data_IF_036206201532
#
_entry.id   IF_036206201532
#
_cell.length_a   1.000
_cell.length_b   1.000
_cell.length_c   1.000
_cell.angle_alpha   90.00
_cell.angle_beta   90.00
_cell.angle_gamma   90.00
#
_symmetry.space_group_name_H-M   'P 1'
#
loop_
_entity.id
_entity.type
_entity.pdbx_description
1 polymer ?
#
# COMPACT_ATOMS: atom_id res chain seq x y z
N UNK A 1 -8.81 -9.87 23.64
CA UNK A 1 -8.41 -9.13 21.67
C UNK A 1 -9.85 -10.18 21.27
N UNK A 2 -10.63 -10.06 20.75
CA UNK A 2 -11.68 -10.98 20.14
C UNK A 2 -11.37 -10.79 18.47
N UNK A 3 -10.84 -11.71 17.79
CA UNK A 3 -10.40 -11.91 16.14
C UNK A 3 -11.36 -12.00 15.64
N UNK A 4 -12.92 -12.18 16.12
CA UNK A 4 -14.21 -12.83 15.09
C UNK A 4 -14.46 -11.68 14.48
N UNK A 5 -14.82 -11.25 13.32
CA UNK A 5 -15.61 -10.18 12.19
C UNK A 5 -16.72 -9.98 13.10
N UNK A 6 -16.76 -8.48 13.36
CA UNK A 6 -18.63 -8.31 13.68
C UNK A 6 -19.43 -7.96 12.84
N UNK A 7 -20.37 -7.90 13.04
CA UNK A 7 -21.53 -7.82 11.95
C UNK A 7 -21.84 -6.41 10.71
N UNK A 8 -21.36 -5.49 11.48
CA UNK A 8 -20.84 -4.72 10.59
C UNK A 8 -19.68 -4.15 10.06
N UNK A 9 -18.83 -5.04 10.33
CA UNK A 9 -17.38 -5.29 9.44
C UNK A 9 -18.07 -6.39 8.31
N UNK A 10 -18.74 -6.95 8.35
CA UNK A 10 -19.35 -7.87 7.55
C UNK A 10 -19.95 -6.91 6.33
N UNK A 11 -20.84 -6.52 6.71
CA UNK A 11 -21.52 -5.47 5.87
C UNK A 11 -20.50 -4.43 5.40
N UNK A 12 -19.49 -3.71 5.88
CA UNK A 12 -18.39 -2.90 5.06
C UNK A 12 -17.91 -4.02 4.30
N UNK A 13 -17.64 -5.25 4.65
CA UNK A 13 -16.85 -6.44 3.50
C UNK A 13 -17.70 -6.69 2.32
N UNK A 14 -19.13 -6.68 2.42
CA UNK A 14 -19.65 -6.92 1.18
C UNK A 14 -20.53 -6.01 0.77
N UNK A 15 -20.26 -5.01 1.34
CA UNK A 15 -20.45 -3.65 0.37
C UNK A 15 -19.20 -3.06 -0.34
N UNK A 16 -17.78 -3.03 -0.18
CA UNK A 16 -16.97 -2.59 -0.93
C UNK A 16 -16.82 -4.05 -2.10
N UNK A 17 -16.61 -5.10 -1.72
CA UNK A 17 -16.58 -6.51 -2.89
C UNK A 17 -17.77 -6.13 -3.74
N UNK A 18 -19.14 -5.18 -3.47
CA UNK A 18 -20.16 -5.10 -4.46
C UNK A 18 -19.13 -3.80 -5.32
N UNK A 19 -19.48 -3.12 -4.81
CA UNK A 19 -18.49 -1.93 -5.50
C UNK A 19 -17.71 -2.40 -6.33
N UNK A 20 -17.10 -2.74 -5.99
CA UNK A 20 -15.54 -3.22 -6.82
C UNK A 20 -15.69 -4.17 -7.90
N UNK A 21 -16.48 -5.48 -7.81
CA UNK A 21 -17.18 -5.77 -8.85
C UNK A 21 -18.15 -5.26 -9.96
N UNK A 22 -18.64 -4.23 -9.40
CA UNK A 22 -19.81 -3.46 -10.22
C UNK A 22 -18.74 -2.37 -11.45
N UNK A 23 -18.17 -1.85 -10.33
CA UNK A 23 -17.27 -0.87 -10.77
C UNK A 23 -15.79 -0.72 -11.09
N UNK A 24 -15.12 -1.34 -10.96
CA UNK A 24 -14.03 -1.71 -10.82
C UNK A 24 -13.44 -3.69 -11.48
N UNK A 25 -14.29 -4.08 -12.34
CA UNK A 25 -13.81 -5.56 -12.33
C UNK A 25 -12.44 -5.53 -13.29
N UNK A 26 -12.04 -6.78 -13.44
CA UNK A 26 -10.76 -7.07 -13.95
C UNK A 26 -10.68 -6.52 -15.44
N UNK A 27 -11.97 -6.38 -16.47
CA UNK A 27 -11.71 -5.96 -17.62
C UNK A 27 -11.39 -4.32 -17.42
N UNK A 28 -11.81 -3.69 -16.42
CA UNK A 28 -11.38 -1.87 -16.36
C UNK A 28 -10.01 -2.06 -16.11
N UNK A 29 -9.57 -2.76 -14.82
CA UNK A 29 -8.19 -3.02 -14.55
C UNK A 29 -7.37 -2.82 -15.75
N UNK A 30 -7.66 -4.02 -16.83
CA UNK A 30 -6.95 -4.27 -17.77
C UNK A 30 -7.01 -2.58 -18.77
N UNK A 31 -7.61 -2.02 -18.98
CA UNK A 31 -7.97 -0.95 -19.93
C UNK A 31 -7.18 -0.15 -18.94
N UNK A 32 -6.96 0.50 -17.66
CA UNK A 32 -6.52 1.13 -16.95
C UNK A 32 -4.90 0.70 -16.72
N UNK A 33 -4.32 -0.23 -16.63
CA UNK A 33 -3.47 -0.93 -16.65
C UNK A 33 -2.61 -0.09 -17.78
N UNK A 34 -3.38 0.12 -18.74
CA UNK A 34 -2.43 0.41 -20.09
C UNK A 34 -2.60 2.42 -20.30
N UNK A 35 -3.47 3.38 -19.58
CA UNK A 35 -3.01 3.90 -19.26
C UNK A 35 -1.78 4.89 -18.94
N UNK A 36 -1.57 5.83 -18.75
CA UNK A 36 -0.80 6.89 -18.55
C UNK A 36 -1.05 7.06 -16.48
N UNK A 37 -2.07 7.16 -16.31
CA UNK A 37 -2.50 7.65 -14.77
C UNK A 37 -3.01 6.57 -14.24
N UNK A 38 -3.60 5.10 -14.84
CA UNK A 38 -3.48 3.99 -14.14
C UNK A 38 -4.68 3.64 -13.79
N UNK A 39 -5.22 4.73 -13.09
CA UNK A 39 -7.14 4.70 -12.34
C UNK A 39 -7.54 5.47 -13.12
N UNK A 40 -9.26 5.77 -12.25
CA UNK A 40 -10.47 5.86 -12.73
C UNK A 40 -10.78 6.71 -12.27
N UNK A 41 -10.89 8.30 -12.53
CA UNK A 41 -11.35 9.31 -11.60
C UNK A 41 -12.65 9.36 -11.06
N UNK A 42 -13.54 8.71 -11.81
CA UNK A 42 -15.24 8.74 -11.34
C UNK A 42 -15.13 7.35 -10.61
N UNK A 43 -14.77 6.53 -10.24
CA UNK A 43 -14.58 5.13 -9.88
C UNK A 43 -13.96 5.87 -8.44
N UNK A 44 -12.80 6.66 -8.46
CA UNK A 44 -12.51 6.91 -7.18
C UNK A 44 -13.21 7.86 -6.59
N UNK A 45 -14.00 8.95 -7.01
CA UNK A 45 -15.12 9.71 -6.65
C UNK A 45 -15.78 9.16 -5.83
N UNK A 46 -16.26 8.06 -6.54
CA UNK A 46 -17.54 7.24 -6.70
C UNK A 46 -17.84 6.57 -5.05
N UNK A 47 -16.25 5.96 -4.59
CA UNK A 47 -15.70 5.51 -4.02
C UNK A 47 -15.26 6.00 -2.49
N UNK A 48 -15.13 7.38 -2.77
CA UNK A 48 -15.32 8.20 -1.72
C UNK A 48 -16.60 8.44 -1.70
N UNK A 49 -17.51 9.25 -2.33
CA UNK A 49 -18.69 10.08 -1.85
C UNK A 49 -19.65 8.83 -1.12
N UNK A 50 -19.87 7.43 -1.77
CA UNK A 50 -20.83 6.41 -1.49
C UNK A 50 -20.47 5.81 -0.24
N UNK A 51 -18.90 5.43 -0.04
CA UNK A 51 -18.29 4.38 1.24
C UNK A 51 -17.31 4.79 1.83
N UNK A 52 -17.22 6.37 1.60
CA UNK A 52 -15.71 7.12 2.62
C UNK A 52 -14.74 6.12 2.13
N UNK A 53 -14.17 5.71 1.71
CA UNK A 53 -12.91 4.88 1.79
C UNK A 53 -11.56 5.32 2.24
N UNK A 54 -11.77 6.69 1.16
CA UNK A 54 -10.28 7.56 1.32
C UNK A 54 -9.93 7.90 2.97
N UNK A 55 -11.38 8.21 3.54
CA UNK A 55 -11.83 8.85 5.21
C UNK A 55 -12.12 7.80 6.39
N UNK A 56 -11.86 6.47 5.72
CA UNK A 56 -12.37 4.90 6.75
C UNK A 56 -11.49 5.44 7.65
N UNK A 57 -10.67 5.58 7.95
CA UNK A 57 -9.25 5.33 9.51
C UNK A 57 -9.34 6.93 9.64
N UNK A 58 -9.61 7.83 9.15
CA UNK A 58 -9.51 9.58 9.73
C UNK A 58 -10.26 9.40 10.68
N UNK A 59 -10.11 10.21 12.07
CA UNK A 59 -10.72 11.18 13.07
C UNK A 59 -11.77 11.45 12.35
N UNK A 60 -12.91 11.68 12.66
CA UNK A 60 -13.81 12.59 12.45
C UNK A 60 -13.78 14.24 12.38
N UNK A 61 -12.72 14.33 13.45
CA UNK A 61 -12.25 16.04 13.32
C UNK A 61 -11.70 16.41 12.66
N UNK A 62 -10.99 15.58 11.47
CA UNK A 62 -10.52 15.49 10.30
C UNK A 62 -11.18 15.13 8.88
N UNK A 63 -12.17 15.03 9.30
CA UNK A 63 -13.52 15.04 8.13
C UNK A 63 -13.36 13.76 7.75
N UNK A 64 -13.02 12.52 8.73
CA UNK A 64 -12.76 11.00 8.40
C UNK A 64 -14.43 10.40 8.84
N UNK A 65 -14.12 9.04 8.79
CA UNK A 65 -15.72 8.11 9.37
C UNK A 65 -15.24 7.71 10.63
N UNK A 66 -13.86 8.30 11.48
CA UNK A 66 -13.26 7.72 12.63
C UNK A 66 -13.13 6.20 13.01
N UNK A 67 -13.76 5.18 12.04
CA UNK A 67 -13.18 4.13 12.17
C UNK A 67 -12.19 3.77 12.67
N UNK A 68 -11.36 2.33 12.79
CA UNK A 68 -10.29 1.66 13.33
C UNK A 68 -9.04 1.76 11.77
N UNK A 69 -8.08 0.96 11.93
CA UNK A 69 -7.61 0.44 11.06
C UNK A 69 -8.16 -1.11 10.97
N UNK A 70 -8.73 -1.76 11.98
CA UNK A 70 -9.15 -3.03 11.68
C UNK A 70 -10.05 -3.08 10.30
N UNK A 71 -11.39 -1.90 10.17
CA UNK A 71 -12.33 -1.84 9.67
C UNK A 71 -11.00 -1.52 7.96
N UNK A 72 -10.28 -0.82 8.05
CA UNK A 72 -9.29 -0.33 6.47
C UNK A 72 -8.51 -1.45 6.33
N UNK A 73 -8.15 -2.32 7.14
CA UNK A 73 -7.67 -3.78 6.56
C UNK A 73 -8.75 -4.64 5.93
N UNK A 74 -10.08 -4.10 6.40
CA UNK A 74 -10.98 -5.06 5.88
C UNK A 74 -11.37 -4.07 4.23
N UNK A 75 -10.91 -3.37 4.04
CA UNK A 75 -11.04 -2.71 2.35
C UNK A 75 -9.71 -2.94 1.89
N UNK A 76 -8.95 -3.06 2.71
CA UNK A 76 -7.52 -3.82 1.82
C UNK A 76 -7.62 -5.16 1.20
N UNK A 77 -7.77 -5.79 2.10
CA UNK A 77 -8.37 -7.25 1.59
C UNK A 77 -9.09 -7.33 0.22
N UNK A 78 -10.31 -6.33 0.14
CA UNK A 78 -11.19 -6.38 -0.96
C UNK A 78 -10.52 -6.13 -1.97
N UNK A 79 -9.56 -4.19 -1.74
CA UNK A 79 -9.33 -4.03 -2.99
C UNK A 79 -7.70 -4.59 -3.65
N UNK A 80 -7.10 -5.49 -2.78
CA UNK A 80 -5.86 -6.45 -3.38
C UNK A 80 -7.05 -7.87 -3.96
N UNK A 81 -7.92 -8.11 -3.27
CA UNK A 81 -8.61 -9.29 -4.41
C UNK A 81 -9.18 -9.18 -5.50
N UNK A 82 -9.62 -7.66 -5.58
CA UNK A 82 -9.93 -6.60 -7.56
C UNK A 82 -8.79 -6.52 -7.82
N UNK A 83 -7.43 -6.20 -7.60
CA UNK A 83 -6.27 -5.34 -7.98
C UNK A 83 -6.39 -4.07 -8.02
N UNK A 84 -7.26 -3.49 -7.22
CA UNK A 84 -7.77 -2.01 -7.69
C UNK A 84 -6.56 -1.16 -7.88
N UNK A 85 -6.58 -0.26 -8.81
CA UNK A 85 -5.87 0.43 -9.23
C UNK A 85 -5.94 2.19 -9.08
N UNK A 86 -6.44 2.46 -7.73
CA UNK A 86 -7.29 3.92 -7.37
C UNK A 86 -5.95 4.03 -6.28
N UNK A 87 -5.68 5.09 -5.94
CA UNK A 87 -4.66 5.69 -4.97
C UNK A 87 -4.45 5.13 -3.57
N UNK A 88 -5.21 4.45 -3.29
CA UNK A 88 -5.96 3.88 -1.84
C UNK A 88 -4.71 4.00 -1.03
N UNK A 89 -4.00 3.42 -1.31
CA UNK A 89 -2.46 2.94 -0.34
C UNK A 89 -1.40 3.69 -0.29
N UNK A 90 -1.44 5.11 -1.34
CA UNK A 90 -0.51 6.17 -1.32
C UNK A 90 -1.60 7.02 -0.18
N UNK A 91 -2.69 6.86 -0.47
CA UNK A 91 -3.54 8.41 -0.32
C UNK A 91 -4.03 7.99 1.52
N UNK A 92 -4.89 7.24 1.50
CA UNK A 92 -5.67 6.77 2.66
C UNK A 92 -4.32 6.26 3.33
N UNK A 93 -3.75 5.19 2.99
CA UNK A 93 -2.39 4.44 3.93
C UNK A 93 -1.25 5.55 3.97
N UNK A 94 -0.79 5.71 3.41
CA UNK A 94 0.85 6.45 3.42
C UNK A 94 0.82 7.67 3.62
N UNK A 95 0.13 8.18 3.12
CA UNK A 95 0.10 9.72 3.12
C UNK A 95 -0.75 10.37 4.13
N UNK A 96 -2.27 10.16 4.63
CA UNK A 96 -2.97 9.89 5.84
C UNK A 96 -2.49 9.61 7.48
N UNK A 97 -1.42 8.35 7.17
CA UNK A 97 -0.34 7.89 8.64
C UNK A 97 0.38 8.49 8.78
N UNK A 98 0.79 8.95 7.76
CA UNK A 98 1.92 10.56 7.78
C UNK A 98 1.88 11.53 8.59
N UNK A 99 0.67 12.08 8.02
CA UNK A 99 0.29 13.45 8.71
C UNK A 99 -0.23 12.76 9.97
N UNK A 100 -1.43 11.68 10.58
CA UNK A 100 -1.67 12.02 11.54
C UNK A 100 -0.76 11.72 12.75
N UNK A 101 0.54 10.67 12.36
CA UNK A 101 1.65 10.69 13.08
C UNK A 101 2.81 12.02 13.31
N UNK A 102 1.96 12.76 12.31
CA UNK A 102 2.70 14.25 12.84
C UNK A 102 2.18 15.24 13.77
N UNK A 103 3.03 15.75 14.80
CA UNK A 103 2.28 16.71 15.83
C UNK A 103 2.46 17.65 15.55
N UNK A 104 2.05 17.96 14.25
CA UNK A 104 1.26 19.16 13.42
C UNK A 104 0.12 19.44 13.23
N UNK A 105 -0.64 19.64 14.06
CA UNK A 105 -2.18 20.04 14.09
C UNK A 105 -2.71 21.08 13.45
N UNK A 106 -1.92 22.17 12.70
CA UNK A 106 -2.25 22.99 11.65
C UNK A 106 -2.13 22.23 10.87
N UNK A 107 -0.81 21.37 10.18
CA UNK A 107 -1.53 20.63 8.51
C UNK A 107 -2.28 19.69 8.63
N UNK A 108 -2.06 18.47 9.79
CA UNK A 108 -3.21 17.84 10.02
C UNK A 108 -5.19 18.44 9.60
N UNK A 109 -5.09 19.32 10.18
CA UNK A 109 -6.69 20.37 9.97
C UNK A 109 -6.80 20.70 8.31
N UNK A 110 -5.34 20.90 7.77
CA UNK A 110 -5.34 21.74 6.25
C UNK A 110 -5.49 20.46 5.29
N UNK A 111 -4.80 19.57 5.19
CA UNK A 111 -4.72 18.68 4.29
C UNK A 111 -5.53 17.40 4.74
N UNK A 112 -5.39 16.74 5.71
CA UNK A 112 -6.38 15.39 6.06
C UNK A 112 -7.94 15.72 5.50
N UNK A 113 -8.52 16.33 5.61
CA UNK A 113 -10.11 16.56 5.13
C UNK A 113 -10.43 16.34 3.59
N UNK A 114 -8.92 17.12 2.52
CA UNK A 114 -9.14 16.77 1.22
C UNK A 114 -8.78 15.37 1.29
N UNK A 115 -7.50 14.77 1.78
CA UNK A 115 -7.60 13.10 1.61
C UNK A 115 -8.46 12.44 1.86
N UNK A 116 -9.39 12.74 3.28
CA UNK A 116 -10.42 12.12 3.77
C UNK A 116 -11.64 12.05 2.61
N UNK A 117 -11.73 13.52 2.28
CA UNK A 117 -13.33 13.43 1.30
C UNK A 117 -12.56 12.77 -0.17
N UNK A 118 -11.45 12.15 -0.74
CA UNK A 118 -10.53 11.43 -1.49
C UNK A 118 -10.92 12.93 -2.94
N UNK A 119 -10.94 14.15 -2.02
CA UNK A 119 -10.55 15.23 -3.32
C UNK A 119 -8.78 15.37 -3.80
N UNK A 120 -8.26 15.12 -2.97
CA UNK A 120 -7.13 15.19 -2.75
C UNK A 120 -6.56 13.69 -2.92
N UNK A 121 -5.46 13.90 -3.97
CA UNK A 121 -4.34 12.18 -4.26
C UNK A 121 -3.41 12.70 -3.61
N UNK A 122 -3.07 12.27 -2.13
CA UNK A 122 -2.01 12.06 -1.89
C UNK A 122 -0.80 11.23 -1.67
N UNK A 123 0.54 11.50 -1.76
CA UNK A 123 1.60 10.27 -1.74
C UNK A 123 2.62 10.43 -0.38
N UNK A 124 3.65 9.67 -0.14
CA UNK A 124 4.68 9.56 0.39
C UNK A 124 6.21 9.24 -0.24
N UNK A 125 6.96 10.48 -0.13
CA UNK A 125 7.86 10.10 -1.46
C UNK A 125 9.25 10.00 0.17
N UNK A 126 9.84 8.98 0.20
CA UNK A 126 10.93 8.82 1.01
C UNK A 126 12.31 8.04 0.38
N UNK A 127 12.16 7.38 -0.35
CA UNK A 127 12.55 6.29 -1.13
C UNK A 127 13.47 7.17 -2.46
N UNK A 128 14.45 6.71 -2.92
CA UNK A 128 15.38 7.28 -3.80
C UNK A 128 16.22 6.32 -4.72
N UNK A 129 16.78 7.29 -5.47
CA UNK A 129 17.30 6.18 -6.75
C UNK A 129 18.02 4.63 -6.48
N UNK A 130 18.62 4.39 -5.29
CA UNK A 130 19.50 3.54 -4.76
C UNK A 130 18.46 2.21 -4.53
N UNK A 131 17.25 2.88 -4.28
CA UNK A 131 16.09 1.98 -4.02
C UNK A 131 16.07 1.33 -2.50
N UNK A 132 16.67 1.93 -1.79
CA UNK A 132 17.01 1.30 -0.44
C UNK A 132 15.76 2.15 0.68
N UNK A 133 14.93 0.90 1.01
CA UNK A 133 13.71 1.09 1.87
C UNK A 133 14.51 1.77 3.74
N UNK A 134 15.63 2.21 3.71
CA UNK A 134 16.02 2.31 5.45
C UNK A 134 16.12 3.88 5.24
N UNK A 135 15.27 4.62 6.04
CA UNK A 135 14.89 6.13 6.18
C UNK A 135 16.75 6.55 5.78
N UNK A 136 17.91 5.53 6.82
CA UNK A 136 19.40 6.25 7.10
C UNK A 136 19.62 6.74 5.31
N UNK A 137 19.21 6.10 4.62
CA UNK A 137 19.67 6.22 2.60
C UNK A 137 19.04 7.89 2.33
N UNK A 138 18.39 8.72 2.97
CA UNK A 138 18.00 9.51 2.29
C UNK A 138 18.54 10.71 2.28
N UNK A 139 18.35 11.16 1.22
CA UNK A 139 19.67 12.32 0.92
C UNK A 139 18.91 13.57 0.11
N UNK A 140 17.91 13.42 -0.19
CA UNK A 140 17.04 14.77 -0.92
C UNK A 140 17.29 15.44 0.14
N UNK A 141 18.10 17.02 -0.11
CA UNK A 141 17.87 17.97 0.47
C UNK A 141 16.82 18.88 0.80
N UNK A 142 17.14 19.49 2.16
CA UNK A 142 16.29 21.04 2.18
C UNK A 142 17.00 22.37 2.89
N UNK A 143 16.85 22.82 2.03
CA UNK A 143 17.55 24.21 2.71
C UNK A 143 15.97 25.31 3.10
N UNK A 144 16.62 26.53 4.02
CA UNK A 144 15.85 27.13 4.18
C UNK A 144 16.07 28.23 3.78
N UNK A 145 14.81 28.66 2.92
CA UNK A 145 14.81 30.02 2.05
C UNK A 145 14.37 31.21 2.94
N UNK A 146 15.51 32.14 2.84
CA UNK A 146 15.05 33.23 3.65
C UNK A 146 14.06 34.43 3.89
N UNK A 147 12.99 34.05 2.51
CA UNK A 147 12.05 34.85 1.66
C UNK A 147 10.39 33.80 1.68
N UNK A 148 11.07 32.68 1.73
CA UNK A 148 9.95 31.61 1.15
C UNK A 148 9.78 30.02 1.69
N UNK A 149 10.43 30.11 3.02
CA UNK A 149 9.92 29.18 3.49
C UNK A 149 11.48 27.93 3.57
N UNK A 150 11.18 26.74 2.57
CA UNK A 150 11.50 25.89 2.17
C UNK A 150 12.23 25.34 1.34
N UNK A 151 12.62 24.90 0.50
CA UNK A 151 13.50 24.31 -0.77
C UNK A 151 14.23 22.71 -0.70
N UNK A 152 13.23 22.23 -1.80
CA UNK A 152 13.62 20.98 -1.88
C UNK A 152 15.04 20.50 -3.02
N UNK A 153 16.02 20.11 -2.75
CA UNK A 153 17.19 19.55 -4.24
C UNK A 153 17.19 18.19 -4.19
N UNK A 154 16.97 17.80 -5.50
CA UNK A 154 17.66 16.44 -5.35
C UNK A 154 16.14 15.53 -6.29
N UNK A 155 15.88 14.26 -5.77
CA UNK A 155 14.93 13.04 -6.22
C UNK A 155 14.66 12.08 -5.10
N UNK A 156 13.18 11.86 -5.19
CA UNK A 156 12.77 10.64 -5.35
C UNK A 156 12.83 9.66 -5.95
N UNK A 157 12.65 8.25 -5.81
CA UNK A 157 12.01 6.99 -6.46
C UNK A 157 11.11 6.21 -6.20
N UNK A 158 10.42 5.10 -7.02
CA UNK A 158 9.91 4.20 -6.40
C UNK A 158 8.52 4.92 -5.87
N UNK A 159 7.94 6.41 -5.89
CA UNK A 159 7.00 6.99 -5.28
C UNK A 159 5.39 6.48 -6.18
N UNK A 160 4.63 5.80 -4.92
CA UNK A 160 3.52 5.26 -5.22
C UNK A 160 2.37 6.31 -5.66
N UNK A 161 2.24 6.40 -6.76
CA UNK A 161 1.00 7.35 -7.46
C UNK A 161 1.95 8.77 -7.60
N UNK A 162 2.73 8.82 -7.61
CA UNK A 162 3.78 9.63 -7.68
C UNK A 162 3.00 10.90 -8.64
N UNK A 163 2.77 9.70 -9.34
CA UNK A 163 3.24 10.98 -10.86
C UNK A 163 1.94 11.66 -11.29
N UNK A 164 0.39 11.13 -10.30
CA UNK A 164 -0.54 11.72 -10.19
C UNK A 164 -1.11 12.85 -9.00
N UNK A 165 -0.43 12.32 -8.29
CA UNK A 165 -0.78 13.20 -6.68
C UNK A 165 -1.05 14.53 -7.00
N UNK A 166 -1.43 15.16 -6.00
CA UNK A 166 -1.75 16.20 -5.55
C UNK A 166 -0.86 17.14 -4.85
N UNK A 167 -0.72 16.13 -3.60
CA UNK A 167 0.20 16.38 -2.43
C UNK A 167 1.13 15.46 -2.20
N UNK A 168 2.20 15.83 -2.29
CA UNK A 168 3.61 14.96 -1.84
C UNK A 168 4.17 15.65 -0.24
N UNK A 169 4.04 14.49 0.58
CA UNK A 169 4.41 14.43 1.61
C UNK A 169 6.28 13.70 1.44
N UNK A 170 7.15 14.78 1.46
CA UNK A 170 8.95 14.77 1.58
C UNK A 170 9.39 14.32 2.52
N UNK A 171 10.38 13.53 2.37
CA UNK A 171 10.85 13.09 3.59
C UNK A 171 12.10 13.68 3.01
N UNK A 172 13.00 14.44 3.76
CA UNK A 172 14.37 15.29 3.44
C UNK A 172 15.20 15.30 4.74
N UNK A 173 16.55 15.36 4.46
CA UNK A 173 17.56 15.69 4.53
C UNK A 173 17.81 16.98 5.32
N UNK A 174 17.75 17.52 6.42
CA UNK A 174 17.81 18.70 7.13
C UNK A 174 19.06 19.19 7.80
N UNK A 175 20.33 20.18 7.25
CA UNK A 175 20.87 20.19 8.23
C UNK A 175 20.98 20.70 9.65
N UNK A 176 20.83 20.34 11.06
CA UNK A 176 21.17 21.40 11.77
C UNK A 176 22.24 22.11 12.50
N UNK A 177 22.09 23.11 12.56
CA UNK A 177 22.96 24.14 13.06
C UNK A 177 24.31 23.86 13.85
N UNK A 178 24.01 22.37 14.61
CA UNK A 178 25.19 22.07 15.70
C UNK A 178 25.33 20.50 15.43
N UNK A 179 25.14 19.68 15.03
CA UNK A 179 25.05 18.36 14.34
C UNK A 179 25.52 17.88 13.19
N UNK A 180 26.63 17.14 12.95
CA UNK A 180 27.67 16.89 11.75
C UNK A 180 26.42 15.82 11.07
N UNK A 181 25.78 14.81 11.45
CA UNK A 181 24.48 14.14 10.80
C UNK A 181 23.35 14.80 10.88
N UNK A 182 22.97 14.92 9.10
CA UNK A 182 21.98 15.47 8.92
C UNK A 182 20.46 14.72 9.90
N UNK A 183 19.57 15.47 10.25
CA UNK A 183 18.09 14.94 10.43
C UNK A 183 17.30 14.92 9.57
N UNK A 184 16.46 13.99 9.44
CA UNK A 184 14.98 13.83 9.00
C UNK A 184 13.93 14.84 8.57
N UNK A 185 13.37 15.76 8.22
CA UNK A 185 12.33 16.17 8.33
C UNK A 185 11.48 16.17 7.22
N UNK A 186 10.01 16.06 7.46
CA UNK A 186 8.92 16.28 6.64
C UNK A 186 8.55 17.53 5.95
N UNK A 187 8.00 17.44 4.66
CA UNK A 187 7.81 18.68 3.78
C UNK A 187 6.55 18.46 2.80
N UNK A 188 5.60 19.16 3.16
CA UNK A 188 4.23 18.90 1.94
C UNK A 188 4.50 19.42 0.61
N UNK A 189 4.67 19.03 -0.06
CA UNK A 189 5.01 19.88 -1.82
C UNK A 189 3.43 19.79 -2.60
N UNK A 190 3.11 20.77 -2.96
CA UNK A 190 1.71 20.69 -3.89
C UNK A 190 2.49 20.21 -5.57
N UNK A 191 1.43 19.41 -6.06
CA UNK A 191 1.55 19.35 -7.44
C UNK A 191 2.42 20.35 -8.46
N UNK A 192 1.58 21.58 -8.10
CA UNK A 192 1.59 23.01 -8.99
C UNK A 192 2.99 23.43 -8.90
N UNK A 193 4.51 23.09 -7.50
CA UNK A 193 4.92 23.94 -7.04
C UNK A 193 6.28 23.70 -8.50
N UNK A 194 6.77 25.14 -8.18
CA UNK A 194 7.77 25.00 -9.43
C UNK A 194 9.13 24.63 -8.91
N UNK A 195 9.75 23.83 -10.07
CA UNK A 195 10.77 23.15 -10.02
C UNK A 195 10.47 21.20 -9.77
N UNK A 196 9.25 21.13 -9.17
CA UNK A 196 9.21 19.81 -9.30
C UNK A 196 8.83 19.06 -10.58
N UNK A 197 9.00 17.98 -11.27
CA UNK A 197 9.35 17.18 -12.44
C UNK A 197 8.86 15.77 -11.73
N UNK A 198 7.62 15.42 -12.76
CA UNK A 198 7.36 13.72 -12.64
C UNK A 198 7.45 12.82 -13.61
N UNK A 199 7.80 11.58 -12.97
CA UNK A 199 8.28 10.75 -14.27
C UNK A 199 7.18 9.52 -13.64
N UNK A 200 6.18 8.74 -14.32
CA UNK A 200 6.19 7.48 -14.44
C UNK A 200 7.23 6.29 -15.08
N UNK A 201 7.24 5.53 -13.86
CA UNK A 201 8.48 4.45 -13.79
C UNK A 201 7.65 3.29 -14.86
N UNK A 202 8.10 2.72 -15.84
CA UNK A 202 7.92 1.59 -16.59
C UNK A 202 7.84 0.13 -15.53
N UNK A 203 6.96 -0.49 -14.82
CA UNK A 203 7.13 -1.90 -13.31
C UNK A 203 6.41 -2.72 -14.46
N UNK A 204 6.85 -4.06 -13.57
CA UNK A 204 6.17 -5.22 -13.58
C UNK A 204 4.93 -5.28 -13.75
N UNK A 205 4.19 -4.80 -12.31
CA UNK A 205 2.92 -4.91 -12.21
C UNK A 205 2.32 -3.55 -12.63
N UNK A 206 1.67 -3.68 -13.75
CA UNK A 206 1.22 -2.48 -15.04
C UNK A 206 -0.06 -1.82 -13.96
N UNK A 207 -0.54 -2.55 -13.02
CA UNK A 207 -1.89 -2.12 -12.52
C UNK A 207 -1.83 -1.03 -10.91
N UNK A 208 -0.39 -1.07 -11.07
CA UNK A 208 0.48 -0.26 -9.90
C UNK A 208 1.34 0.59 -10.10
N UNK A 209 1.23 1.90 -10.44
CA UNK A 209 2.50 2.99 -10.79
C UNK A 209 3.26 3.54 -9.56
N UNK A 210 4.28 3.92 -10.04
CA UNK A 210 5.20 4.31 -9.51
C UNK A 210 5.87 5.21 -10.08
N UNK A 211 6.19 6.05 -9.08
CA UNK A 211 6.92 7.71 -10.39
C UNK A 211 8.36 7.79 -9.42
N UNK A 212 9.39 8.51 -10.27
CA UNK A 212 10.53 9.43 -9.78
C UNK A 212 9.93 11.10 -9.98
N UNK A 213 9.89 11.35 -8.95
CA UNK A 213 9.95 13.13 -8.18
C UNK A 213 11.30 13.74 -8.77
N UNK A 214 11.65 14.71 -8.85
CA UNK A 214 12.87 15.31 -9.46
C UNK A 214 12.66 17.13 -8.59
N UNK A 215 13.55 17.43 -7.51
CA UNK A 215 13.17 18.75 -6.95
C UNK A 215 14.15 19.62 -7.66
N UNK A 216 13.75 20.41 -8.06
CA UNK A 216 14.93 21.63 -8.27
C UNK A 216 14.73 23.03 -7.65
N UNK A 217 15.18 23.37 -6.47
CA UNK A 217 14.70 24.91 -5.75
C UNK A 217 13.46 24.49 -5.61
N UNK A 218 12.77 23.37 -5.10
CA UNK A 218 11.35 22.96 -5.08
C UNK A 218 10.63 24.04 -3.67
N UNK A 219 9.74 25.02 -3.84
CA UNK A 219 9.43 25.18 -2.81
C UNK A 219 8.41 24.21 -2.11
N UNK A 220 8.38 24.34 -0.81
CA UNK A 220 7.86 23.06 0.08
C UNK A 220 7.40 23.72 1.64
N UNK A 221 6.60 23.59 2.15
CA UNK A 221 6.08 23.45 3.56
C UNK A 221 6.54 22.31 4.57
N UNK A 222 7.63 22.77 5.67
CA UNK A 222 7.67 21.58 6.69
C UNK A 222 6.09 21.57 7.50
N UNK A 223 6.02 19.92 8.04
CA UNK A 223 5.50 19.11 8.40
C UNK A 223 5.49 19.12 9.58
N UNK A 224 4.90 19.56 11.18
CA UNK A 224 6.03 19.32 12.21
C UNK A 224 6.60 19.98 12.66
N UNK A 225 7.70 19.06 13.72
CA UNK A 225 9.28 19.51 14.29
C UNK A 225 9.92 19.39 12.96
N UNK A 226 11.31 20.14 13.24
CA UNK A 226 12.36 20.09 12.50
C UNK A 226 12.97 18.97 12.96
N UNK A 227 13.74 17.98 12.34
CA UNK A 227 14.24 17.25 12.83
C UNK A 227 13.34 15.76 13.19
N UNK A 228 12.06 15.72 13.11
CA UNK A 228 11.44 14.84 13.71
C UNK A 228 10.56 13.61 12.51
N UNK A 229 10.88 13.88 12.03
CA UNK A 229 10.31 13.01 10.53
C UNK A 229 11.14 11.24 10.89
N UNK A 230 11.78 10.94 11.61
CA UNK A 230 12.26 9.81 11.42
C UNK A 230 11.41 8.92 12.32
N UNK A 231 10.86 9.27 13.43
CA UNK A 231 9.78 8.55 13.88
C UNK A 231 8.66 8.47 13.72
N UNK A 232 8.27 9.79 12.58
CA UNK A 232 6.64 9.35 11.60
C UNK A 232 7.01 8.47 11.24
N UNK A 233 8.23 8.61 10.12
CA UNK A 233 7.98 7.80 8.89
C UNK A 233 8.48 6.12 9.35
N UNK A 234 8.86 5.88 10.39
CA UNK A 234 9.21 4.50 11.16
C UNK A 234 7.92 3.95 11.43
N UNK A 235 6.74 4.69 12.58
CA UNK A 235 5.66 4.40 12.43
C UNK A 235 4.98 4.31 11.21
N UNK A 236 4.89 5.25 10.13
CA UNK A 236 4.43 5.15 9.13
C UNK A 236 4.58 3.34 8.03
N UNK A 237 5.62 3.60 8.34
CA UNK A 237 5.94 2.11 7.44
C UNK A 237 5.69 1.16 7.87
N UNK A 238 5.54 0.50 9.34
CA UNK A 238 5.06 -0.24 10.06
C UNK A 238 3.57 -0.58 10.26
N UNK A 239 2.64 0.83 9.70
CA UNK A 239 1.53 0.66 9.44
C UNK A 239 1.07 0.25 8.18
N UNK A 240 1.69 0.92 7.44
CA UNK A 240 2.03 0.90 5.75
C UNK A 240 1.97 -1.15 5.77
N UNK A 241 3.48 -2.18 6.24
CA UNK A 241 3.47 -2.56 6.10
C UNK A 241 2.45 -3.95 6.23
N UNK A 242 2.06 -3.42 7.52
CA UNK A 242 0.17 -4.02 7.82
C UNK A 242 -1.08 -3.88 6.69
N UNK A 243 -0.68 -2.74 6.56
CA UNK A 243 -2.12 -2.37 5.47
C UNK A 243 -1.40 -3.11 3.97
N UNK A 244 -0.54 -3.15 3.73
CA UNK A 244 0.04 -4.10 2.33
C UNK A 244 -0.18 -5.47 2.67
N UNK A 245 0.12 -6.04 3.93
CA UNK A 245 -0.04 -7.41 4.11
C UNK A 245 -1.58 -7.85 4.24
N UNK A 246 -2.12 -6.72 4.30
CA UNK A 246 -3.95 -7.47 4.16
C UNK A 246 -3.87 -7.32 3.13
N UNK A 247 -4.24 -5.98 1.77
CA UNK A 247 -3.93 -6.02 0.49
C UNK A 247 -3.25 -7.50 0.02
N UNK A 248 -2.23 -8.42 0.36
CA UNK A 248 -1.58 -9.52 -0.18
C UNK A 248 -2.45 -10.53 0.05
N UNK A 249 -2.93 -10.45 1.19
CA UNK A 249 -4.04 -11.47 1.41
C UNK A 249 -5.22 -11.34 0.97
N UNK A 250 -6.00 -10.18 0.28
CA UNK A 250 -6.85 -10.69 -0.82
C UNK A 250 -6.22 -11.04 -1.83
N UNK A 251 -5.36 -10.74 -2.64
CA UNK A 251 -4.96 -11.07 -3.88
C UNK A 251 -4.79 -12.42 -3.95
N UNK A 252 -3.69 -13.25 -2.44
CA UNK A 252 -3.80 -14.23 -2.59
C UNK A 252 -4.81 -15.46 -2.03
N UNK A 253 -6.11 -14.55 -1.48
CA UNK A 253 -7.50 -15.55 -1.51
C UNK A 253 -8.16 -15.55 -3.05
N UNK A 254 -7.84 -14.58 -4.05
CA UNK A 254 -8.22 -14.78 -4.57
C UNK A 254 -7.73 -15.41 -5.93
N UNK A 255 -6.24 -15.46 -5.74
CA UNK A 255 -5.51 -15.99 -6.75
C UNK A 255 -5.77 -17.68 -6.28
N UNK A 256 -6.11 -18.07 -5.17
CA UNK A 256 -6.41 -19.52 -4.86
C UNK A 256 -7.89 -19.51 -5.22
N UNK A 257 -8.89 -18.93 -5.17
CA UNK A 257 -10.26 -19.02 -5.56
C UNK A 257 -10.13 -18.93 -6.72
N UNK A 258 -9.68 -18.59 -7.72
CA UNK A 258 -9.54 -18.96 -8.89
C UNK A 258 -8.95 -20.25 -9.51
N UNK A 259 -7.73 -21.12 -8.46
CA UNK A 259 -7.46 -21.97 -9.00
C UNK A 259 -8.24 -23.07 -9.08
N UNK A 260 -9.08 -22.86 -7.29
CA UNK A 260 -9.67 -23.81 -7.51
C UNK A 260 -10.76 -24.00 -8.20
N UNK A 261 -11.71 -23.04 -8.91
CA UNK A 261 -12.39 -22.90 -9.84
C UNK A 261 -12.04 -23.43 -11.07
N UNK A 262 -10.72 -23.10 -11.68
CA UNK A 262 -10.61 -23.81 -12.54
C UNK A 262 -10.49 -25.49 -13.01
N UNK A 263 -9.74 -25.94 -11.53
CA UNK A 263 -9.79 -27.01 -10.97
C UNK A 263 -10.98 -28.25 -11.13
N UNK A 264 -12.09 -27.50 -10.66
CA UNK A 264 -13.40 -27.69 -10.70
C UNK A 264 -13.81 -28.14 -12.51
N UNK A 265 -13.90 -26.81 -12.98
CA UNK A 265 -14.44 -27.35 -14.36
C UNK A 265 -13.31 -27.65 -15.58
N UNK A 266 -11.90 -27.31 -15.43
CA UNK A 266 -10.96 -27.74 -16.38
C UNK A 266 -10.80 -29.66 -16.03
N UNK A 267 -11.05 -30.08 -17.67
CA UNK A 267 -10.77 -31.42 -17.72
C UNK A 267 -9.78 -32.02 -18.62
N UNK A 268 -9.31 -32.91 -18.16
CA UNK A 268 -8.01 -34.20 -18.71
C UNK A 268 -8.57 -35.45 -18.31
N UNK A 269 -7.98 -36.29 -19.08
CA UNK A 269 -8.07 -37.56 -19.24
C UNK A 269 -9.59 -38.20 -18.52
N UNK A 270 -10.57 -37.92 -19.07
CA UNK A 270 -12.11 -37.94 -18.92
C UNK A 270 -12.60 -37.15 -17.45
N UNK A 271 -11.78 -36.75 -16.79
CA UNK A 271 -12.80 -36.04 -15.40
C UNK A 271 -12.18 -34.71 -15.54
N UNK A 272 -12.56 -33.73 -14.18
CA UNK A 272 -12.11 -32.45 -13.79
C UNK A 272 -10.54 -32.76 -13.21
N UNK A 273 -9.74 -31.43 -13.47
CA UNK A 273 -8.42 -31.71 -13.24
C UNK A 273 -7.97 -31.83 -11.60
N UNK A 274 -9.14 -30.90 -10.45
CA UNK A 274 -9.32 -31.14 -9.27
C UNK A 274 -10.00 -32.67 -8.91
N UNK A 275 -9.91 -33.36 -9.26
CA UNK A 275 -10.18 -35.11 -9.14
C UNK A 275 -9.07 -35.75 -8.62
N UNK A 276 -7.83 -35.31 -8.96
CA UNK A 276 -6.45 -35.62 -8.79
C UNK A 276 -5.68 -35.56 -7.39
N UNK A 277 -5.46 -36.49 -7.07
CA UNK A 277 -5.23 -36.22 -5.63
C UNK A 277 -3.99 -34.93 -5.68
N UNK A 278 -3.04 -34.82 -6.26
CA UNK A 278 -2.02 -33.63 -6.70
C UNK A 278 -2.69 -32.65 -6.75
N UNK A 279 -3.22 -32.31 -7.27
CA UNK A 279 -4.29 -31.15 -7.68
C UNK A 279 -5.19 -30.79 -5.98
N UNK A 280 -5.56 -31.43 -5.55
CA UNK A 280 -6.48 -31.19 -4.32
C UNK A 280 -5.80 -31.07 -3.25
N UNK A 281 -4.57 -32.07 -3.16
CA UNK A 281 -3.52 -31.07 -1.67
C UNK A 281 -3.05 -30.25 -1.84
N UNK A 282 -2.52 -29.87 -2.96
CA UNK A 282 -2.10 -28.43 -3.77
C UNK A 282 -2.95 -27.43 -2.68
N UNK A 283 -4.11 -27.70 -3.50
CA UNK A 283 -4.58 -26.49 -3.15
C UNK A 283 -5.04 -26.37 -1.55
N UNK A 284 -5.62 -27.45 -0.95
CA UNK A 284 -5.31 -27.91 0.44
C UNK A 284 -4.58 -26.85 1.31
N UNK A 285 -2.90 -26.98 0.32
CA UNK A 285 -2.00 -26.63 1.39
C UNK A 285 -1.92 -25.08 1.27
N UNK A 286 -2.42 -24.75 0.07
CA UNK A 286 -2.46 -23.50 -0.18
C UNK A 286 -3.67 -22.70 0.88
N UNK A 287 -5.06 -23.09 0.69
CA UNK A 287 -5.69 -23.10 1.87
C UNK A 287 -5.34 -22.40 3.07
N UNK A 288 -4.41 -23.45 3.97
CA UNK A 288 -4.15 -23.25 5.14
C UNK A 288 -3.00 -22.03 5.15
N UNK A 289 -1.95 -22.00 4.06
CA UNK A 289 -1.51 -20.61 4.01
C UNK A 289 -1.87 -19.39 3.97
N UNK A 290 -2.91 -19.00 3.42
CA UNK A 290 -3.87 -18.41 3.37
C UNK A 290 -4.79 -18.03 4.33
N UNK A 291 -5.04 -19.17 5.04
CA UNK A 291 -6.04 -18.78 6.54
C UNK A 291 -4.77 -18.31 7.34
N UNK A 292 -3.72 -19.01 7.59
CA UNK A 292 -2.63 -18.66 8.60
C UNK A 292 -2.30 -17.16 8.38
N UNK A 293 -2.11 -16.28 7.28
CA UNK A 293 -1.98 -15.04 6.75
C UNK A 293 -3.24 -14.43 7.23
N UNK A 294 -4.25 -15.25 7.15
CA UNK A 294 -5.47 -14.31 7.43
C UNK A 294 -5.51 -14.16 8.92
N UNK A 295 -5.18 -15.32 9.56
CA UNK A 295 -4.96 -15.28 10.98
C UNK A 295 -4.12 -13.97 11.63
N UNK A 296 -3.18 -13.64 10.61
CA UNK A 296 -2.01 -13.07 11.33
C UNK A 296 -2.22 -11.52 10.71
N UNK A 297 -3.05 -11.41 9.55
CA UNK A 297 -3.42 -9.82 9.04
C UNK A 297 -4.61 -9.87 10.94
N UNK A 298 -5.38 -10.24 10.36
CA UNK A 298 -6.66 -9.94 11.52
C UNK A 298 -5.80 -9.38 13.04
N UNK A 299 -5.00 -10.30 13.76
CA UNK A 299 -4.47 -9.91 14.81
C UNK A 299 -3.27 -8.58 15.01
N UNK A 300 -2.56 -8.42 13.86
CA UNK A 300 -1.81 -7.40 13.13
C UNK A 300 -2.57 -5.88 13.18
N UNK A 301 -3.74 -5.76 12.55
CA UNK A 301 -4.64 -4.98 12.77
C UNK A 301 -5.83 -4.69 13.85
N UNK A 302 -6.18 -5.12 14.58
CA UNK A 302 -6.46 -5.18 15.71
C UNK A 302 -5.38 -4.42 16.68
N UNK A 303 -4.30 -4.85 16.89
CA UNK A 303 -3.06 -4.43 17.32
C UNK A 303 -2.65 -2.98 16.82
N UNK A 304 -2.85 -2.81 15.03
CA UNK A 304 -2.82 -1.19 15.01
C UNK A 304 -3.89 -0.47 15.45
N UNK A 305 -5.08 -1.51 15.34
CA UNK A 305 -6.20 -0.41 15.68
C UNK A 305 -5.92 0.15 17.31
N UNK A 306 -5.44 -0.66 18.06
CA UNK A 306 -5.16 -0.45 19.68
C UNK A 306 -4.13 0.47 19.85
N UNK A 307 -3.38 0.93 19.14
CA UNK A 307 -2.21 1.61 19.39
C UNK A 307 -0.55 0.69 20.25
N UNK A 308 -1.06 -0.70 19.96
CA UNK A 308 -0.11 -1.89 20.47
C UNK A 308 1.34 -1.81 20.57
N UNK A 309 2.05 -1.59 21.11
CA UNK A 309 3.46 -1.65 21.37
C UNK A 309 4.53 -2.44 20.65
N UNK A 310 3.48 -3.71 20.48
CA UNK A 310 3.68 -4.43 19.78
C UNK A 310 3.87 -4.65 18.23
N UNK A 311 3.39 -3.28 17.33
CA UNK A 311 3.26 -3.19 15.87
C UNK A 311 4.80 -3.21 15.07
N UNK A 312 5.94 -2.87 16.11
CA UNK A 312 7.23 -2.33 15.21
C UNK A 312 7.37 -3.96 15.33
N UNK A 313 7.07 -4.69 16.12
CA UNK A 313 7.39 -6.13 15.68
C UNK A 313 6.40 -7.21 14.74
N UNK A 314 5.40 -6.64 15.02
CA UNK A 314 4.30 -7.48 14.54
C UNK A 314 4.42 -7.45 12.41
N UNK A 315 4.73 -6.09 12.58
CA UNK A 315 4.94 -5.23 10.85
C UNK A 315 6.16 -6.23 10.14
N UNK A 316 7.03 -6.48 10.73
CA UNK A 316 8.22 -6.84 9.74
C UNK A 316 7.51 -8.63 10.02
N UNK A 317 7.48 -9.10 10.51
CA UNK A 317 7.28 -10.37 10.61
C UNK A 317 6.01 -10.54 9.79
N UNK A 318 4.95 -9.59 9.62
CA UNK A 318 3.75 -10.01 8.73
C UNK A 318 4.09 -9.71 7.10
N UNK A 319 4.78 -8.74 7.06
CA UNK A 319 5.29 -8.69 6.09
C UNK A 319 5.91 -9.28 5.44
N UNK A 320 6.57 -10.13 5.67
CA UNK A 320 7.89 -11.02 5.36
C UNK A 320 6.74 -12.36 4.86
N UNK A 321 6.28 -12.91 5.71
CA UNK A 321 5.14 -13.77 5.84
C UNK A 321 4.57 -13.75 4.88
N UNK A 322 3.59 -12.77 4.23
CA UNK A 322 2.38 -12.09 3.60
C UNK A 322 3.05 -12.24 2.22
N UNK A 323 4.45 -11.78 1.79
CA UNK A 323 4.94 -11.52 0.91
C UNK A 323 5.29 -13.01 0.22
N UNK A 324 5.89 -14.24 1.03
CA UNK A 324 5.90 -15.14 0.93
C UNK A 324 4.80 -16.17 0.24
N UNK A 325 3.79 -15.72 1.22
CA UNK A 325 2.34 -16.67 0.87
C UNK A 325 1.55 -15.83 -0.40
N UNK A 326 1.74 -14.57 -0.48
CA UNK A 326 1.17 -14.26 -1.79
C UNK A 326 1.97 -14.81 -2.99
N UNK A 327 3.30 -14.67 -3.61
CA UNK A 327 4.20 -15.09 -4.07
C UNK A 327 3.46 -16.28 -4.46
N UNK A 328 3.88 -17.34 -3.80
CA UNK A 328 3.69 -18.80 -3.41
C UNK A 328 2.26 -18.98 -4.09
N UNK A 329 1.09 -18.54 -3.12
CA UNK A 329 0.00 -18.81 -3.88
C UNK A 329 -0.25 -18.18 -5.58
N UNK A 330 -0.26 -17.67 -6.00
CA UNK A 330 -0.20 -16.32 -7.12
C UNK A 330 0.86 -17.45 -8.28
N UNK A 331 1.59 -17.67 -7.57
CA UNK A 331 2.59 -18.83 -8.74
C UNK A 331 2.03 -20.16 -8.60
N UNK A 332 1.39 -20.75 -7.99
CA UNK A 332 0.81 -21.91 -7.78
C UNK A 332 -0.76 -22.14 -8.86
N UNK A 333 -1.05 -20.70 -8.82
CA UNK A 333 -2.86 -20.31 -9.49
C UNK A 333 -1.59 -20.33 -11.09
N UNK A 334 -0.94 -19.97 -11.56
CA UNK A 334 -0.37 -20.28 -12.84
C UNK A 334 0.04 -21.80 -12.65
N UNK A 335 0.69 -22.07 -12.02
CA UNK A 335 0.73 -24.35 -12.29
C UNK A 335 -0.40 -24.76 -12.57
N UNK A 336 -1.61 -24.21 -11.59
CA UNK A 336 -2.75 -25.40 -12.09
C UNK A 336 -3.72 -24.88 -13.08
N UNK A 337 -3.26 -23.20 -13.65
CA UNK A 337 -3.68 -23.48 -15.54
C UNK A 337 -3.50 -23.37 -16.16
N UNK A 338 -1.71 -23.82 -15.96
CA UNK A 338 -1.11 -24.40 -16.93
C UNK A 338 -0.79 -23.42 -17.88
N UNK A 339 -0.99 -23.65 -19.50
CA UNK A 339 -0.25 -22.42 -20.43
C UNK A 339 -0.90 -20.96 -20.33
N UNK A 340 -2.30 -21.68 -19.90
CA UNK A 340 -3.48 -20.47 -20.62
C UNK A 340 -3.10 -19.82 -19.01
N UNK A 341 -2.99 -19.89 -17.88
CA UNK A 341 -2.46 -19.13 -16.67
C UNK A 341 -1.59 -18.44 -17.35
N UNK A 342 -0.39 -18.19 -18.11
CA UNK A 342 0.66 -17.18 -18.43
C UNK A 342 0.59 -16.36 -19.99
N UNK A 343 -0.82 -16.38 -20.26
CA UNK A 343 -1.69 -16.20 -21.64
C UNK A 343 -1.72 -14.57 -21.49
N UNK A 344 -1.82 -13.52 -21.68
CA UNK A 344 -2.54 -12.26 -22.10
C UNK A 344 -4.20 -12.53 -21.67
N UNK A 345 -4.32 -13.81 -22.17
CA UNK A 345 -6.28 -13.98 -22.56
C UNK A 345 -6.84 -14.28 -20.86
N UNK A 346 -5.63 -14.80 -20.19
CA UNK A 346 -5.96 -15.11 -18.11
C UNK A 346 -5.60 -13.87 -17.40
N UNK A 347 -6.93 -13.75 -16.19
CA UNK A 347 -6.03 -12.76 -15.38
C UNK A 347 -4.89 -13.32 -14.46
N UNK A 348 -4.62 -14.58 -14.37
CA UNK A 348 -3.86 -15.49 -13.41
C UNK A 348 -2.18 -14.41 -13.19
N UNK A 349 -1.97 -14.35 -14.17
CA UNK A 349 -0.79 -13.32 -14.56
C UNK A 349 -0.65 -11.86 -13.64
N UNK A 350 -1.72 -11.57 -13.83
CA UNK A 350 -1.75 -10.11 -12.93
C UNK A 350 -1.44 -10.32 -11.66
N UNK A 351 -2.34 -11.51 -11.17
CA UNK A 351 -1.90 -11.78 -10.06
C UNK A 351 -0.58 -12.02 -9.19
N UNK A 352 -0.01 -12.59 -10.35
CA UNK A 352 1.22 -12.69 -10.24
C UNK A 352 2.50 -12.15 -10.15
N UNK A 353 2.20 -10.92 -10.68
CA UNK A 353 2.65 -9.64 -11.20
C UNK A 353 2.81 -8.71 -10.22
N UNK A 354 1.28 -8.83 -9.37
CA UNK A 354 1.26 -8.13 -8.09
C UNK A 354 2.08 -8.34 -6.69
N UNK A 355 1.75 -9.85 -6.66
CA UNK A 355 2.48 -10.63 -5.57
C UNK A 355 3.73 -10.14 -5.46
N UNK A 356 4.68 -10.01 -7.15
CA UNK A 356 6.05 -9.58 -6.68
C UNK A 356 6.71 -8.48 -6.78
N UNK A 357 5.46 -7.64 -7.49
CA UNK A 357 6.01 -6.09 -7.02
C UNK A 357 5.44 -5.62 -5.60
N UNK A 358 4.16 -5.90 -5.20
CA UNK A 358 4.19 -6.07 -3.53
C UNK A 358 5.35 -6.79 -2.51
N UNK A 359 5.85 -7.63 -3.09
CA UNK A 359 7.25 -9.10 -1.98
C UNK A 359 8.37 -7.96 -2.61
N UNK A 360 8.46 -6.70 -2.92
CA UNK A 360 9.70 -5.80 -3.06
C UNK A 360 9.22 -4.82 -2.67
N UNK A 361 8.12 -4.44 -2.34
CA UNK A 361 7.42 -2.93 -2.19
C UNK A 361 7.62 -2.43 -0.71
N UNK A 362 8.01 -1.60 -0.05
CA UNK A 362 8.41 -1.41 1.09
C UNK A 362 9.62 -2.35 1.74
N UNK A 363 10.13 -3.01 0.93
CA UNK A 363 11.09 -3.78 1.70
C UNK A 363 10.77 -5.59 1.53
N UNK A 364 12.17 -6.25 0.78
CA UNK A 364 11.52 -7.59 0.59
C UNK A 364 11.54 -8.67 2.16
N UNK A 365 11.46 -9.96 1.89
CA UNK A 365 11.51 -10.74 2.85
C UNK A 365 12.90 -10.54 4.09
N UNK A 366 13.75 -10.72 2.82
CA UNK A 366 14.79 -10.86 3.72
C UNK A 366 15.05 -9.06 4.69
N UNK A 367 14.69 -8.15 4.19
CA UNK A 367 14.80 -7.07 5.03
C UNK A 367 14.07 -6.65 6.10
N UNK A 368 13.28 -7.36 6.01
CA UNK A 368 11.61 -7.46 7.03
C UNK A 368 12.45 -8.38 8.48
N UNK A 369 13.16 -9.57 7.66
CA UNK A 369 13.69 -10.99 9.23
C UNK A 369 14.71 -9.56 9.64
N UNK A 370 15.47 -9.32 8.92
CA UNK A 370 16.79 -8.51 9.50
C UNK A 370 16.41 -7.08 10.52
N UNK A 371 15.06 -5.85 10.05
CA UNK A 371 14.40 -5.85 11.16
C UNK A 371 13.50 -6.06 11.97
N UNK A 372 13.15 -7.24 11.96
CA UNK A 372 12.50 -8.07 13.26
C UNK A 372 13.61 -8.50 14.28
N UNK A 373 14.85 -9.25 13.95
CA UNK A 373 15.52 -9.92 14.31
C UNK A 373 16.47 -8.33 15.30
N UNK A 374 16.58 -7.04 14.53
CA UNK A 374 17.02 -6.01 15.03
C UNK A 374 16.06 -5.55 16.70
N UNK A 375 14.54 -5.85 16.04
CA UNK A 375 13.93 -5.35 17.08
C UNK A 375 13.49 -6.09 18.42
N UNK A 376 13.88 -7.38 18.07
CA UNK A 376 13.56 -8.41 19.09
C UNK A 376 15.09 -8.30 19.58
N UNK A 377 15.88 -7.57 19.35
CA UNK A 377 17.27 -7.74 20.20
C UNK A 377 18.69 -8.82 19.94
N UNK A 378 18.37 -9.14 18.72
CA UNK A 378 19.34 -10.39 17.93
C UNK A 378 20.41 -10.11 16.68
#
# INVERSE_FOLDING_TARGET
>A
MNLGISTEQRELRESVRRFLTERAPLTRVRELMETADGTDPDVWRQASAQLGLPGIAVPEEYGGAGFSFAEQAIVLEELGAALFTGPYLASAVLAATTLLASDDEEAKKDLLPGIAAGETVATLAFTEDGGSWDPASIQLAATKDTTSGWRLDGHKSFVLDGHAADLILAVAATQAETETDGTLSLFAVTSTAAGLTRQALPTLDQTRKLARLSFNHTSARLVGELGAARAVLDHTLDVAAVALAAEQLGGAQRALDMAVQYARVRQQFGRPIGSFQAIKHRCADLLLEVESLRSAVGYAAAAVAAGSTEVPVLAPLLKAYASEVYSHVAGENIQIHGGIGFTWEHDAHLYLKRAKASELFLGDASYHRERLATRIGL
#
